data_IF_023646717177
#
_entry.id   IF_023646717177
#
_cell.length_a   1.000
_cell.length_b   1.000
_cell.length_c   1.000
_cell.angle_alpha   90.00
_cell.angle_beta   90.00
_cell.angle_gamma   90.00
#
_symmetry.space_group_name_H-M   'P 1'
#
loop_
_entity.id
_entity.type
_entity.pdbx_description
1 polymer ?
#
# COMPACT_ATOMS: atom_id res chain seq x y z
N UNK A 1 18.42 -11.41 0.39
CA UNK A 1 16.98 -10.60 -0.26
C UNK A 1 17.59 -9.84 -1.39
N UNK A 2 18.84 -9.07 -0.72
CA UNK A 2 19.17 -8.46 -2.64
C UNK A 2 19.71 -8.32 -3.78
N UNK A 3 20.37 -9.55 -3.68
CA UNK A 3 21.09 -10.05 -4.79
C UNK A 3 20.07 -11.06 -5.98
N UNK A 4 19.10 -11.67 -5.60
CA UNK A 4 18.16 -12.41 -6.34
C UNK A 4 17.09 -11.82 -6.67
N UNK A 5 15.95 -11.61 -5.44
CA UNK A 5 14.36 -11.49 -5.41
C UNK A 5 14.49 -9.82 -5.47
N UNK A 6 15.15 -8.79 -5.14
CA UNK A 6 15.19 -7.47 -5.25
C UNK A 6 15.87 -7.23 -6.78
N UNK A 7 16.58 -7.60 -7.20
CA UNK A 7 17.14 -7.19 -9.01
C UNK A 7 16.06 -6.81 -9.97
N UNK A 8 15.00 -7.75 -9.78
CA UNK A 8 13.96 -7.40 -11.32
C UNK A 8 13.27 -5.96 -10.75
N UNK A 9 12.98 -5.69 -9.52
CA UNK A 9 12.25 -5.01 -8.85
C UNK A 9 12.56 -3.57 -8.90
N UNK A 10 14.38 -3.94 -8.75
CA UNK A 10 15.44 -2.46 -9.04
C UNK A 10 15.43 -1.84 -10.18
N UNK A 11 15.47 -2.78 -11.41
CA UNK A 11 15.33 -3.00 -12.70
C UNK A 11 13.83 -2.04 -13.25
N UNK A 12 12.54 -3.05 -12.25
CA UNK A 12 11.42 -1.77 -12.75
C UNK A 12 11.63 -0.73 -12.21
N UNK A 13 11.50 -0.41 -11.17
CA UNK A 13 11.82 0.94 -10.32
C UNK A 13 12.84 2.35 -11.05
N UNK A 14 13.63 1.44 -11.52
CA UNK A 14 14.73 2.37 -12.79
C UNK A 14 13.98 2.33 -14.24
N UNK A 15 13.06 1.25 -14.25
CA UNK A 15 12.04 2.09 -15.59
C UNK A 15 10.80 2.84 -15.34
N UNK A 16 10.56 3.42 -14.25
CA UNK A 16 10.06 4.09 -13.94
C UNK A 16 8.66 3.65 -13.55
N UNK A 17 8.38 2.51 -12.94
CA UNK A 17 6.93 1.87 -12.73
C UNK A 17 5.91 2.96 -12.25
N UNK A 18 4.89 3.12 -12.00
CA UNK A 18 3.95 3.85 -10.90
C UNK A 18 3.37 3.24 -9.94
N UNK A 19 3.60 1.59 -9.55
CA UNK A 19 2.83 0.90 -8.51
C UNK A 19 3.66 -0.43 -8.09
N UNK A 20 3.71 -0.74 -6.75
CA UNK A 20 4.33 -2.20 -6.63
C UNK A 20 3.27 -2.61 -5.72
N UNK A 21 2.99 -3.48 -5.84
CA UNK A 21 2.08 -5.09 -5.07
C UNK A 21 2.82 -5.46 -4.04
N UNK A 22 2.31 -5.46 -3.12
CA UNK A 22 2.71 -5.99 -1.63
C UNK A 22 1.98 -7.61 -1.96
N UNK A 23 2.80 -8.77 -1.56
CA UNK A 23 2.67 -9.89 -2.01
C UNK A 23 1.91 -10.52 -0.31
N UNK A 24 0.89 -11.72 -0.12
CA UNK A 24 0.19 -12.23 0.84
C UNK A 24 0.78 -13.09 2.05
N UNK A 25 2.39 -13.23 1.13
CA UNK A 25 3.18 -14.17 2.02
C UNK A 25 3.41 -13.82 3.10
N UNK A 26 4.45 -14.17 4.49
CA UNK A 26 4.98 -13.82 5.64
C UNK A 26 6.57 -13.57 4.91
N UNK A 27 7.15 -12.49 5.51
CA UNK A 27 8.67 -12.40 4.94
C UNK A 27 9.17 -12.50 6.68
N UNK A 28 9.72 -13.44 7.52
CA UNK A 28 10.69 -13.01 8.71
C UNK A 28 9.21 -12.91 10.10
N UNK A 29 8.30 -13.64 9.33
CA UNK A 29 6.84 -13.97 10.48
C UNK A 29 6.05 -12.11 10.16
N UNK A 30 6.56 -11.63 9.44
CA UNK A 30 5.19 -10.09 9.34
C UNK A 30 4.82 -10.09 7.64
N UNK A 31 3.61 -9.98 7.81
CA UNK A 31 2.95 -10.15 6.10
C UNK A 31 3.77 -8.77 5.54
N UNK A 32 4.03 -8.94 4.20
CA UNK A 32 4.95 -8.41 3.32
C UNK A 32 3.93 -6.52 3.03
N UNK A 33 2.76 -6.78 3.24
CA UNK A 33 1.75 -5.22 3.57
C UNK A 33 2.12 -4.63 4.78
N UNK A 34 2.69 -5.37 5.90
CA UNK A 34 2.79 -4.79 7.07
C UNK A 34 4.41 -4.73 7.49
N UNK A 35 5.19 -4.81 5.95
CA UNK A 35 6.49 -5.07 6.37
C UNK A 35 7.48 -3.73 6.02
N UNK A 36 7.56 -3.26 7.37
CA UNK A 36 8.30 -1.86 7.33
C UNK A 36 9.54 -1.58 6.30
N UNK A 37 10.56 -2.89 6.85
CA UNK A 37 11.45 -2.97 5.92
C UNK A 37 11.65 -3.16 4.27
N UNK A 38 10.64 -3.60 3.72
CA UNK A 38 10.17 -4.03 2.15
C UNK A 38 10.00 -3.02 2.06
N UNK A 39 8.94 -2.19 2.39
CA UNK A 39 8.63 -0.89 1.75
C UNK A 39 8.93 0.31 1.95
N UNK A 40 9.18 0.31 3.60
CA UNK A 40 9.71 1.87 3.55
C UNK A 40 11.62 1.84 3.37
N UNK A 41 12.11 0.79 4.00
CA UNK A 41 13.90 0.92 3.86
C UNK A 41 13.96 0.08 2.42
N UNK A 42 13.75 -0.74 1.97
CA UNK A 42 14.00 -1.40 0.89
C UNK A 42 13.61 -0.76 -0.66
N UNK A 43 12.11 -0.59 -0.24
CA UNK A 43 11.37 -0.24 -1.87
C UNK A 43 12.01 1.57 -2.08
N UNK A 44 10.91 2.56 -0.64
CA UNK A 44 11.26 3.85 -0.61
C UNK A 44 12.73 4.22 -0.39
N UNK A 45 13.40 4.28 0.89
CA UNK A 45 14.88 4.61 0.91
C UNK A 45 16.06 3.75 0.05
N UNK A 46 15.95 2.14 0.08
CA UNK A 46 17.21 1.91 -0.65
C UNK A 46 16.76 2.21 -2.13
N UNK A 47 16.06 1.78 -2.75
CA UNK A 47 15.53 1.56 -4.15
C UNK A 47 15.44 3.01 -4.83
N UNK A 48 14.68 3.92 -3.89
CA UNK A 48 14.27 5.65 -4.29
C UNK A 48 12.94 5.26 -5.33
N UNK A 49 12.08 4.70 -4.88
CA UNK A 49 10.91 4.29 -5.34
C UNK A 49 9.86 5.40 -4.60
N UNK A 50 8.94 6.15 -6.05
CA UNK A 50 8.10 7.21 -5.34
C UNK A 50 6.92 7.00 -6.26
N UNK A 51 6.41 5.67 -6.35
CA UNK A 51 4.93 5.19 -6.63
C UNK A 51 4.66 5.16 -5.48
N UNK A 52 3.23 4.18 -5.60
CA UNK A 52 2.48 3.76 -4.34
C UNK A 52 2.36 1.96 -4.84
N UNK A 53 2.62 2.17 -3.42
CA UNK A 53 2.47 0.41 -2.59
C UNK A 53 0.90 0.12 -2.58
N UNK A 54 0.75 -1.09 -3.36
CA UNK A 54 -0.80 -1.59 -3.32
C UNK A 54 -0.81 -2.59 -2.74
N UNK A 55 -1.91 -3.27 -1.82
CA UNK A 55 -2.23 -4.13 -1.76
C UNK A 55 -2.40 -5.71 -2.74
N UNK A 56 -1.96 -6.67 -2.05
CA UNK A 56 -3.08 -7.58 -3.04
C UNK A 56 -4.58 -7.85 -2.69
N UNK A 57 -5.10 -8.95 -3.29
CA UNK A 57 -6.47 -8.58 -2.75
C UNK A 57 -7.14 -9.26 -1.38
N UNK A 58 -7.46 -8.02 -0.48
CA UNK A 58 -7.19 -8.30 0.80
C UNK A 58 -6.44 -9.50 1.86
N UNK A 59 -5.11 -9.03 1.61
CA UNK A 59 -3.90 -9.35 2.13
C UNK A 59 -3.58 -8.16 3.28
N UNK A 60 -4.78 -7.03 3.98
CA UNK A 60 -4.16 -6.40 4.96
C UNK A 60 -4.50 -6.79 6.04
N UNK A 61 -3.82 -7.19 7.50
CA UNK A 61 -4.47 -7.89 8.30
C UNK A 61 -4.71 -6.78 9.66
N UNK A 62 -3.64 -5.23 9.32
CA UNK A 62 -4.15 -3.78 10.11
C UNK A 62 -4.30 -3.24 9.35
N UNK A 63 -5.08 -2.10 9.98
CA UNK A 63 -5.22 -0.82 8.88
C UNK A 63 -4.09 0.44 9.65
N UNK A 64 -3.91 0.59 10.09
CA UNK A 64 -2.63 1.63 10.91
C UNK A 64 -1.22 1.20 11.36
N UNK A 65 -0.97 -0.12 11.03
CA UNK A 65 0.15 -0.90 11.30
C UNK A 65 0.51 -0.21 9.56
N UNK A 66 0.27 -1.30 9.13
CA UNK A 66 0.11 -0.92 7.25
C UNK A 66 0.36 0.24 6.85
N UNK A 67 -0.59 1.13 7.00
CA UNK A 67 -0.37 2.65 6.80
C UNK A 67 1.37 2.90 6.92
N UNK A 68 1.52 2.62 8.27
CA UNK A 68 2.75 3.17 8.83
C UNK A 68 3.88 2.48 8.66
N UNK A 69 3.89 1.21 8.10
CA UNK A 69 4.53 0.55 7.67
C UNK A 69 5.35 0.67 5.55
N UNK A 70 4.42 1.57 5.38
CA UNK A 70 4.52 2.03 3.75
C UNK A 70 3.35 1.42 3.03
N UNK A 71 2.04 0.80 3.21
CA UNK A 71 1.22 0.93 2.13
C UNK A 71 0.27 2.00 2.13
N UNK A 72 0.63 2.10 0.58
CA UNK A 72 -0.38 3.51 0.10
C UNK A 72 -1.67 3.09 -0.17
N UNK A 73 -2.22 1.88 -0.83
CA UNK A 73 -3.49 1.96 -1.69
C UNK A 73 -3.78 0.26 -0.57
N UNK A 74 -4.88 0.13 0.02
CA UNK A 74 -5.62 -0.87 -0.23
C UNK A 74 -6.50 -1.79 -0.83
N UNK A 75 -6.19 -3.05 -0.92
CA UNK A 75 -7.15 -3.36 -2.89
C UNK A 75 -8.15 -4.73 -1.81
N UNK A 76 -9.68 -4.81 -2.44
CA UNK A 76 -10.09 -3.99 -2.93
C UNK A 76 -10.80 -3.00 -1.71
N UNK A 77 -10.12 -2.53 -0.53
CA UNK A 77 -10.96 -1.90 0.26
C UNK A 77 -11.74 -2.32 1.06
N UNK A 78 -12.14 -3.64 1.32
CA UNK A 78 -12.62 -4.40 2.04
C UNK A 78 -12.17 -5.57 2.19
N UNK A 79 -12.20 -5.91 3.44
CA UNK A 79 -12.24 -7.31 3.92
C UNK A 79 -12.47 -8.66 3.39
N UNK A 80 -12.44 -9.54 2.51
CA UNK A 80 -13.39 -10.81 2.19
C UNK A 80 -13.90 -11.40 3.66
N UNK A 81 -15.05 -11.16 3.35
CA UNK A 81 -15.80 -11.90 4.65
C UNK A 81 -15.94 -13.48 4.49
N UNK A 82 -14.84 -14.07 5.44
CA UNK A 82 -14.96 -15.40 5.87
C UNK A 82 -14.86 -15.62 6.56
N UNK A 83 -13.72 -14.84 7.75
CA UNK A 83 -14.16 -14.62 8.74
C UNK A 83 -15.49 -14.05 9.74
N UNK A 84 -15.78 -14.48 11.08
CA UNK A 84 -17.17 -13.61 11.13
C UNK A 84 -17.52 -12.43 11.79
N UNK A 85 -18.84 -12.18 11.64
CA UNK A 85 -19.22 -10.82 11.98
C UNK A 85 -18.91 -10.77 13.61
N UNK A 86 -17.87 -9.52 13.66
CA UNK A 86 -18.42 -9.21 15.49
C UNK A 86 -17.56 -7.97 15.23
N UNK A 87 -18.22 -6.89 14.76
CA UNK A 87 -18.56 -5.14 14.66
C UNK A 87 -17.48 -4.33 14.00
N UNK A 88 -17.30 -4.64 12.72
CA UNK A 88 -16.61 -3.70 12.07
C UNK A 88 -17.06 -3.48 10.88
N UNK A 89 -18.13 -2.56 10.96
CA UNK A 89 -18.72 -1.70 9.67
C UNK A 89 -18.52 -2.17 8.53
N UNK A 90 -19.09 -2.57 8.01
CA UNK A 90 -18.65 -2.63 6.29
C UNK A 90 -17.65 -1.41 5.59
N UNK A 91 -16.62 -1.23 5.12
CA UNK A 91 -16.05 -0.63 4.81
C UNK A 91 -16.36 -0.03 3.26
N UNK A 92 -17.39 -0.53 2.59
CA UNK A 92 -17.77 -0.70 1.41
C UNK A 92 -19.11 0.68 1.69
N UNK A 93 -19.08 1.06 2.92
CA UNK A 93 -20.09 2.15 3.39
C UNK A 93 -19.26 3.51 3.86
N UNK A 94 -17.81 3.30 4.26
CA UNK A 94 -17.18 4.18 4.63
C UNK A 94 -16.14 4.93 3.49
N UNK A 95 -16.62 4.87 2.21
CA UNK A 95 -16.16 6.00 0.96
C UNK A 95 -16.02 7.32 1.59
N UNK A 96 -15.03 7.82 2.19
CA UNK A 96 -14.77 9.00 2.31
C UNK A 96 -14.49 9.32 0.74
N UNK A 97 -15.65 10.05 0.00
CA UNK A 97 -15.01 10.29 -1.48
C UNK A 97 -13.91 10.77 -0.92
N UNK A 98 -12.66 11.17 -1.59
CA UNK A 98 -11.93 11.71 -2.48
C UNK A 98 -12.61 12.79 -3.18
N UNK A 99 -12.48 13.91 -2.29
CA UNK A 99 -13.02 15.13 -3.04
C UNK A 99 -12.02 15.63 -3.67
N UNK A 100 -11.75 14.60 -4.97
CA UNK A 100 -11.43 15.87 -6.33
C UNK A 100 -11.88 17.32 -5.59
N UNK A 101 -11.15 18.16 -5.32
CA UNK A 101 -11.24 19.63 -5.53
C UNK A 101 -11.21 19.99 -6.66
N UNK A 102 -12.25 20.53 -7.52
CA UNK A 102 -12.33 20.76 -8.82
C UNK A 102 -11.09 21.52 -9.02
N UNK A 103 -10.99 21.62 -10.00
CA UNK A 103 -9.50 22.14 -10.51
C UNK A 103 -9.54 24.55 -10.37
N UNK A 104 -11.17 24.56 -10.18
CA UNK A 104 -11.47 25.62 -9.50
C UNK A 104 -10.50 26.89 -8.73
N UNK A 105 -9.51 26.75 -7.99
CA UNK A 105 -9.51 27.54 -7.31
C UNK A 105 -7.85 28.12 -6.84
N UNK A 106 -7.73 28.71 -7.70
CA UNK A 106 -6.22 29.50 -8.03
C UNK A 106 -6.45 30.69 -7.31
N UNK A 107 -7.54 31.62 -6.44
CA UNK A 107 -7.60 32.88 -6.14
C UNK A 107 -8.41 32.72 -4.60
N UNK A 108 -7.35 32.86 -3.96
CA UNK A 108 -7.57 33.18 -2.25
C UNK A 108 -6.27 32.84 -1.72
N UNK A 109 -4.68 33.66 -1.99
CA UNK A 109 -3.74 33.68 -1.33
C UNK A 109 -3.10 35.16 -1.87
N UNK A 110 -3.89 36.23 -1.70
CA UNK A 110 -3.21 37.27 -1.67
C UNK A 110 -2.63 37.82 -0.27
#
# INVERSE_FOLDING_TARGET
MHEVYNHPFSESIRAGVGSIMCSYNRINQTHACENSYLMNKLAKQDLAFHGFVVSDWSPQPSGVSSALAGLDMSMPGFRSYTEGLDNQQNPAKSYYPLKLFPINQWELVK
#
